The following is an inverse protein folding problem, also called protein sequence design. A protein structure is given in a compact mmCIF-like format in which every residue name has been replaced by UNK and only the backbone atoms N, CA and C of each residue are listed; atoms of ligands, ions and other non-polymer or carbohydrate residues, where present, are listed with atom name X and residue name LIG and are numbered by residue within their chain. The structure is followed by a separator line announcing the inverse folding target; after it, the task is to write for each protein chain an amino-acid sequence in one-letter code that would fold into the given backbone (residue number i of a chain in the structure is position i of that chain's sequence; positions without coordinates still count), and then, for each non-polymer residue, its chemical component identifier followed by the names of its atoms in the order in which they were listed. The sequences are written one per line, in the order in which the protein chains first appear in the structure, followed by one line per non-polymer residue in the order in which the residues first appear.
data_IF_237473300979
#
_entry.id   IF_237473300979
#
_cell.length_a   1.000
_cell.length_b   1.000
_cell.length_c   1.000
_cell.angle_alpha   90.00
_cell.angle_beta   90.00
_cell.angle_gamma   90.00
#
_symmetry.space_group_name_H-M   'P 1'
#
loop_
_entity.id
_entity.type
_entity.pdbx_description
1 polymer ?
#
# COMPACT_ATOMS: atom_id res chain seq x y z
N UNK A 1 17.94 3.96 32.42
CA UNK A 1 17.09 4.73 31.42
C UNK A 1 16.53 3.69 30.84
N UNK A 2 15.15 4.10 31.17
CA UNK A 2 13.54 3.48 30.32
C UNK A 2 13.44 4.19 28.95
N UNK A 3 13.99 3.50 27.99
CA UNK A 3 13.06 3.59 26.59
C UNK A 3 12.13 3.29 26.36
N UNK A 4 11.40 4.65 26.42
CA UNK A 4 10.12 4.37 25.92
C UNK A 4 9.61 3.45 24.66
N UNK A 5 8.87 2.89 24.80
CA UNK A 5 8.33 2.27 23.31
C UNK A 5 7.70 3.18 22.31
N UNK A 6 8.37 3.75 21.11
CA UNK A 6 7.87 4.07 20.18
C UNK A 6 6.29 3.98 19.79
N UNK A 7 5.51 4.75 20.16
CA UNK A 7 4.34 4.64 19.38
C UNK A 7 4.15 3.66 18.71
N UNK A 8 3.28 2.42 18.88
CA UNK A 8 3.46 1.59 17.78
C UNK A 8 1.88 1.59 16.86
N UNK A 9 1.65 2.73 16.86
CA UNK A 9 0.26 3.65 15.90
C UNK A 9 1.10 3.63 14.10
N UNK A 10 2.21 3.41 14.03
CA UNK A 10 2.63 4.02 12.87
C UNK A 10 2.05 3.03 11.01
N UNK A 11 2.29 1.55 11.23
CA UNK A 11 2.51 0.87 10.03
C UNK A 11 1.18 0.96 9.28
N UNK A 12 -0.15 0.77 9.91
CA UNK A 12 -1.38 1.06 9.25
C UNK A 12 -1.57 2.66 8.45
N UNK A 13 -1.34 3.59 9.39
CA UNK A 13 -0.84 4.70 8.66
C UNK A 13 -0.04 5.15 7.63
N UNK A 14 1.09 4.59 7.66
CA UNK A 14 2.06 4.61 6.97
C UNK A 14 1.59 4.19 5.06
N UNK A 15 1.26 2.90 5.38
CA UNK A 15 0.41 2.16 4.58
C UNK A 15 -0.47 2.79 3.97
N UNK A 16 -1.45 3.57 4.49
CA UNK A 16 -2.87 4.54 3.81
C UNK A 16 -2.04 5.46 3.06
N UNK A 17 -1.08 6.07 4.10
CA UNK A 17 -0.31 7.49 3.46
C UNK A 17 0.15 6.87 2.24
N UNK A 18 1.02 5.71 2.23
CA UNK A 18 1.77 5.57 1.18
C UNK A 18 0.67 4.92 0.04
N UNK A 19 -0.46 4.62 0.13
CA UNK A 19 -1.36 4.49 -1.08
C UNK A 19 -1.88 5.99 -1.17
N UNK A 20 -2.16 6.66 -0.55
CA UNK A 20 -2.89 7.97 -1.08
C UNK A 20 -1.83 8.65 -2.43
N UNK A 21 -0.52 8.58 -1.73
CA UNK A 21 0.90 9.47 -2.46
C UNK A 21 0.58 8.27 -3.82
N UNK A 22 0.30 6.67 -4.18
CA UNK A 22 0.14 6.67 -5.21
C UNK A 22 -1.06 6.83 -6.37
N UNK A 23 -1.95 7.11 -5.10
CA UNK A 23 -3.01 7.55 -6.13
C UNK A 23 -3.01 8.84 -6.78
N UNK A 24 -2.32 9.95 -5.84
CA UNK A 24 -1.97 11.19 -6.46
C UNK A 24 -1.28 10.78 -7.42
N UNK A 25 0.08 9.79 -7.53
CA UNK A 25 0.58 10.09 -8.89
C UNK A 25 0.20 9.12 -9.71
N UNK A 26 -0.91 8.13 -9.58
CA UNK A 26 -1.78 7.71 -10.91
C UNK A 26 -2.55 8.43 -11.63
N UNK A 27 -3.42 9.46 -10.54
CA UNK A 27 -3.94 10.44 -11.30
C UNK A 27 -3.57 11.39 -12.52
N UNK A 28 -2.05 11.27 -11.93
CA UNK A 28 -1.30 12.40 -13.13
C UNK A 28 -0.66 11.18 -14.60
N UNK A 29 -0.89 9.91 -14.21
CA UNK A 29 -0.70 9.07 -15.12
C UNK A 29 -1.99 8.92 -16.54
N UNK A 30 -1.32 8.78 -17.81
CA UNK A 30 -2.49 8.28 -18.88
C UNK A 30 -2.16 7.07 -18.81
N UNK A 31 -3.18 6.28 -19.57
CA UNK A 31 -2.79 4.88 -20.08
C UNK A 31 -3.95 4.21 -20.21
N UNK A 32 -3.94 3.17 -20.99
CA UNK A 32 -5.24 1.94 -20.41
C UNK A 32 -4.75 1.32 -18.99
N UNK A 33 -5.84 1.08 -18.54
CA UNK A 33 -6.25 0.74 -17.37
C UNK A 33 -6.21 1.04 -16.14
N UNK A 34 -6.04 2.48 -16.81
CA UNK A 34 -6.08 3.54 -15.48
C UNK A 34 -6.96 3.53 -14.27
N UNK A 35 -8.47 3.36 -14.54
CA UNK A 35 -9.64 3.79 -14.23
C UNK A 35 -9.80 2.19 -13.15
N UNK A 36 -9.25 1.11 -13.92
CA UNK A 36 -8.74 0.12 -12.96
C UNK A 36 -7.79 0.05 -11.52
N UNK A 37 -6.77 1.08 -12.22
CA UNK A 37 -5.77 1.17 -11.24
C UNK A 37 -6.09 1.77 -10.20
N UNK A 38 -7.03 3.06 -10.75
CA UNK A 38 -7.36 3.81 -9.69
C UNK A 38 -8.13 3.31 -8.57
N UNK A 39 -9.26 2.43 -8.93
CA UNK A 39 -10.05 1.88 -8.46
C UNK A 39 -9.64 0.63 -7.34
N UNK A 40 -8.43 -0.15 -7.89
CA UNK A 40 -8.02 -0.93 -7.32
C UNK A 40 -6.96 -0.37 -5.80
N UNK A 41 -7.16 0.96 -6.14
CA UNK A 41 -5.98 1.66 -5.02
C UNK A 41 -6.98 2.27 -3.95
N UNK A 42 -7.97 2.52 -4.67
CA UNK A 42 -9.18 2.76 -3.74
C UNK A 42 -9.59 2.00 -2.82
N UNK A 43 -10.24 0.17 -3.44
CA UNK A 43 -10.35 -0.47 -2.32
C UNK A 43 -9.39 -0.82 -1.79
N UNK A 44 -8.18 -0.75 -1.78
CA UNK A 44 -7.08 -1.24 -0.84
C UNK A 44 -6.96 -0.08 0.01
N UNK A 45 -7.21 1.24 0.09
CA UNK A 45 -7.46 2.61 0.65
C UNK A 45 -8.26 1.98 1.97
N UNK A 46 -9.43 1.64 1.31
CA UNK A 46 -10.60 1.70 2.01
C UNK A 46 -10.66 0.05 3.27
N UNK A 47 -9.64 -1.06 2.41
CA UNK A 47 -9.63 -2.11 3.00
C UNK A 47 -8.47 -1.74 4.23
N UNK A 48 -7.46 -0.90 4.01
CA UNK A 48 -6.44 -0.41 5.44
C UNK A 48 -7.45 0.31 6.60
N UNK A 49 -8.32 1.69 6.09
CA UNK A 49 -8.89 1.95 7.06
C UNK A 49 -10.00 1.51 7.94
N UNK A 50 -10.50 0.43 7.38
CA UNK A 50 -11.63 -0.68 8.22
C UNK A 50 -10.93 -1.54 9.10
N UNK A 51 -9.09 -2.09 9.36
CA UNK A 51 -8.25 -2.68 9.56
C UNK A 51 -8.00 -2.37 10.93
N UNK A 52 -8.19 -3.21 11.81
CA UNK A 52 -8.07 -2.92 13.38
C UNK A 52 -5.87 -2.41 13.78
N UNK A 53 -5.87 -1.77 14.00
CA UNK A 53 -4.66 -1.06 14.89
C UNK A 53 -3.97 -2.44 15.79
N UNK A 54 -3.15 -2.71 14.97
CA UNK A 54 -2.21 -3.86 15.66
C UNK A 54 -0.80 -3.78 16.79
N UNK A 55 -1.50 -4.55 17.95
CA UNK A 55 -0.09 -4.58 18.67
C UNK A 55 0.72 -5.80 18.46
N UNK A 56 0.57 -6.82 18.22
CA UNK A 56 1.46 -7.61 18.31
C UNK A 56 2.49 -7.37 17.30
N UNK A 57 3.86 -7.89 17.88
CA UNK A 57 5.19 -7.36 16.81
C UNK A 57 5.03 -8.73 15.75
N UNK A 58 4.54 -9.65 16.24
CA UNK A 58 4.08 -10.44 15.22
C UNK A 58 4.16 -10.47 13.56
N UNK A 59 2.91 -9.33 13.35
CA UNK A 59 2.76 -8.34 12.15
C UNK A 59 3.46 -7.63 11.78
N UNK A 60 3.81 -6.86 13.15
CA UNK A 60 4.85 -6.10 12.68
C UNK A 60 6.02 -5.83 11.04
N UNK A 61 6.68 -6.86 11.41
CA UNK A 61 7.49 -7.48 9.80
C UNK A 61 6.67 -7.47 8.61
N UNK A 62 5.30 -7.62 8.70
CA UNK A 62 4.65 -7.73 7.50
C UNK A 62 4.18 -6.28 6.75
N UNK A 63 3.79 -5.35 8.26
CA UNK A 63 3.58 -4.39 7.97
C UNK A 63 4.78 -3.55 7.44
N UNK A 64 5.98 -3.84 7.51
CA UNK A 64 7.39 -3.48 7.54
C UNK A 64 7.43 -3.30 5.70
N UNK A 65 7.39 -5.13 5.23
CA UNK A 65 7.42 -5.44 4.26
C UNK A 65 6.17 -4.70 2.86
N UNK A 66 4.94 -4.56 3.28
CA UNK A 66 4.29 -4.05 2.72
C UNK A 66 4.60 -2.19 2.34
N UNK A 67 4.94 -1.92 3.83
CA UNK A 67 5.50 -0.63 3.21
C UNK A 67 7.04 -0.24 2.46
N UNK A 68 7.83 -0.74 2.41
CA UNK A 68 8.83 -1.05 1.63
C UNK A 68 8.16 -1.22 -0.01
N UNK A 69 7.70 -2.05 -0.26
CA UNK A 69 6.96 -2.64 -1.14
C UNK A 69 5.93 -1.03 -2.34
N UNK A 70 5.38 -0.76 -1.53
CA UNK A 70 4.62 0.01 -1.37
C UNK A 70 5.24 1.74 -1.88
N UNK A 71 6.26 1.87 -0.88
CA UNK A 71 7.55 3.10 -1.49
C UNK A 71 8.21 2.77 -2.66
N UNK A 72 8.56 1.52 -3.02
CA UNK A 72 9.25 1.32 -4.39
C UNK A 72 7.96 1.17 -5.87
N UNK A 73 6.92 0.47 -5.16
CA UNK A 73 6.20 1.04 -6.15
C UNK A 73 5.49 2.69 -6.59
N UNK A 74 5.56 3.44 -5.39
CA UNK A 74 5.88 4.96 -5.50
C UNK A 74 6.66 5.67 -6.04
N UNK A 75 7.71 4.99 -6.33
CA UNK A 75 8.77 5.81 -6.65
C UNK A 75 8.61 5.43 -8.40
N UNK A 76 8.43 4.07 -8.63
CA UNK A 76 8.11 3.42 -9.94
C UNK A 76 7.13 4.60 -10.70
N UNK A 77 6.00 4.90 -9.83
CA UNK A 77 4.54 5.99 -10.29
C UNK A 77 5.35 6.90 -10.79
N UNK A 78 5.99 7.83 -9.83
CA UNK A 78 6.60 8.73 -10.14
C UNK A 78 7.61 9.29 -11.13
N UNK A 79 7.96 8.17 -11.19
CA UNK A 79 9.25 8.06 -12.58
C UNK A 79 8.74 8.08 -13.38
N UNK A 80 7.51 7.42 -13.70
CA UNK A 80 6.76 7.57 -15.33
C UNK A 80 5.84 8.80 -15.51
N UNK A 81 5.45 9.49 -14.38
CA UNK A 81 5.48 11.12 -14.70
C UNK A 81 6.29 12.09 -15.21
N UNK A 82 6.92 12.05 -14.93
CA UNK A 82 8.48 12.76 -15.66
C UNK A 82 8.29 12.41 -16.90
N UNK A 83 8.03 10.93 -17.57
CA UNK A 83 8.36 10.64 -18.92
C UNK A 83 6.75 11.34 -19.45
N UNK A 84 6.69 12.67 -19.34
CA UNK A 84 5.32 13.45 -20.20
C UNK A 84 4.84 13.01 -21.18
N UNK A 85 3.85 12.68 -21.96
CA UNK A 85 3.66 12.74 -23.12
C UNK A 85 3.24 11.38 -23.77
N UNK A 86 3.00 10.09 -22.90
CA UNK A 86 2.79 8.85 -23.27
C UNK A 86 1.97 8.56 -23.31
N UNK A 87 1.08 7.53 -23.45
CA UNK A 87 0.02 6.23 -22.80
C UNK A 87 1.36 5.22 -22.11
N UNK A 88 1.50 5.43 -20.35
CA UNK A 88 1.70 4.31 -19.99
C UNK A 88 1.71 2.95 -19.98
N UNK A 89 2.33 2.43 -19.65
CA UNK A 89 1.75 0.57 -19.41
C UNK A 89 1.41 0.47 -18.58
N UNK A 90 0.75 1.09 -17.71
CA UNK A 90 0.09 0.60 -15.97
C UNK A 90 -0.34 -1.04 -15.48
N UNK A 91 0.03 -2.03 -17.00
CA UNK A 91 -0.56 -3.13 -16.45
C UNK A 91 0.75 -3.72 -15.40
N UNK A 92 2.26 -3.54 -15.23
CA UNK A 92 2.77 -3.83 -14.31
C UNK A 92 2.84 -3.32 -12.90
N UNK A 93 2.04 -2.14 -12.78
CA UNK A 93 1.60 -1.44 -11.72
C UNK A 93 0.28 -2.19 -11.07
N UNK A 94 -0.57 -2.36 -12.27
CA UNK A 94 -1.74 -2.90 -11.56
C UNK A 94 -1.01 -4.65 -10.98
N UNK A 95 -0.53 -5.23 -11.80
CA UNK A 95 -0.17 -6.53 -11.16
C UNK A 95 0.33 -6.06 -9.92
N UNK A 96 1.17 -5.39 -9.64
CA UNK A 96 2.15 -5.19 -8.13
C UNK A 96 0.91 -4.37 -7.44
N UNK A 97 0.03 -3.79 -7.41
CA UNK A 97 -1.24 -3.46 -6.38
C UNK A 97 -1.61 -5.00 -6.13
N UNK A 98 -1.97 -5.57 -6.92
CA UNK A 98 -3.15 -6.52 -6.78
C UNK A 98 -2.18 -7.73 -5.82
N UNK A 99 -0.72 -8.40 -6.25
CA UNK A 99 -0.04 -8.95 -4.91
C UNK A 99 0.32 -7.89 -3.82
N UNK A 100 0.23 -6.57 -3.79
CA UNK A 100 0.32 -5.81 -2.42
C UNK A 100 -1.15 -6.35 -1.74
N UNK A 101 -2.10 -6.34 -2.63
CA UNK A 101 -4.12 -6.40 -1.69
C UNK A 101 -3.61 -7.85 -0.66
N UNK A 102 -3.23 -9.09 -1.97
CA UNK A 102 -2.89 -10.50 -1.52
C UNK A 102 -2.03 -10.31 -0.57
N UNK A 103 -0.93 -10.10 -0.33
CA UNK A 103 -0.35 -9.41 0.93
C UNK A 103 -0.87 -9.16 2.01
N UNK A 104 -1.48 -7.80 1.65
CA UNK A 104 -2.29 -7.54 3.23
C UNK A 104 -3.66 -8.46 3.65
N UNK A 105 -4.24 -8.73 2.11
CA UNK A 105 -5.51 -10.00 3.12
C UNK A 105 -4.71 -10.92 3.87
N UNK A 106 -3.59 -11.97 3.14
CA UNK A 106 -3.15 -12.83 4.16
C UNK A 106 -2.50 -12.29 5.51
N UNK A 107 -2.24 -10.91 5.58
CA UNK A 107 -2.04 -10.25 6.60
C UNK A 107 -3.20 -10.13 7.74
N UNK A 108 -4.42 -9.78 7.21
CA UNK A 108 -5.39 -9.39 8.17
C UNK A 108 -6.10 -10.69 8.59
N UNK A 109 -5.84 -11.89 7.69
CA UNK A 109 -6.22 -13.30 7.99
C UNK A 109 -5.58 -13.56 9.19
N UNK A 110 -3.49 -13.50 9.64
CA UNK A 110 -3.16 -13.81 10.33
C UNK A 110 -3.57 -13.32 11.55
N UNK A 111 -3.79 -12.51 11.83
CA UNK A 111 -4.04 -11.23 12.57
C UNK A 111 -5.52 -11.81 13.27
N UNK A 112 -6.52 -12.09 12.34
CA UNK A 112 -8.15 -12.43 12.83
C UNK A 112 -7.43 -14.30 13.53
N UNK A 113 -6.70 -14.40 13.11
CA UNK A 113 -6.39 -16.01 13.68
C UNK A 113 -5.64 -15.65 15.08
N UNK A 114 -4.80 -14.66 15.55
CA UNK A 114 -4.32 -14.35 16.49
C UNK A 114 -4.89 -13.74 17.79
N UNK A 115 -6.38 -13.32 17.32
CA UNK A 115 -7.28 -12.90 18.17
C UNK A 115 -8.40 -14.12 18.63
N UNK A 116 -8.27 -15.11 17.62
CA UNK A 116 -9.30 -16.07 18.17
C UNK A 116 -8.60 -17.17 18.96
#
# INVERSE_FOLDING_TARGET
MNTLPAPRVSGLREIEFSLRQLQDHVAMLNGAGKQQLEKAIADFIESVKYSDPVKPDSIAGQDLMLLEELRNLNEIAASMIRIGGQDHELGPIIDQIQQLRQKWELRNERLLALKS
#
